data_IF_973368785926
#
_entry.id   IF_973368785926
#
_cell.length_a   1.000
_cell.length_b   1.000
_cell.length_c   1.000
_cell.angle_alpha   90.00
_cell.angle_beta   90.00
_cell.angle_gamma   90.00
#
_symmetry.space_group_name_H-M   'P 1'
#
loop_
_entity.id
_entity.type
_entity.pdbx_description
1 polymer ?
#
# COMPACT_ATOMS: atom_id res chain seq x y z
N UNK A 1 2.32 23.12 -8.60
CA UNK A 1 3.20 21.75 -8.07
C UNK A 1 2.65 21.15 -6.72
N UNK A 2 2.88 19.49 -7.03
CA UNK A 2 1.98 18.82 -5.87
C UNK A 2 3.16 19.15 -4.37
N UNK A 3 2.63 19.47 -3.57
CA UNK A 3 3.04 19.72 -2.39
C UNK A 3 3.18 18.32 -1.51
N UNK A 4 4.12 17.46 -1.35
CA UNK A 4 3.69 16.20 -0.12
C UNK A 4 3.60 17.13 1.09
N UNK A 5 2.96 16.19 2.03
CA UNK A 5 2.74 16.56 3.24
C UNK A 5 4.11 16.35 3.65
N UNK A 6 4.11 16.97 5.10
CA UNK A 6 4.92 16.97 5.95
C UNK A 6 5.69 15.50 6.20
N UNK A 7 7.04 15.69 5.82
CA UNK A 7 7.80 14.46 6.15
C UNK A 7 8.19 13.65 5.31
N UNK A 8 7.24 13.68 4.16
CA UNK A 8 7.52 12.25 2.51
C UNK A 8 7.58 13.09 1.65
N UNK A 9 8.37 12.40 0.82
CA UNK A 9 7.95 11.35 0.57
C UNK A 9 9.70 10.57 1.92
N UNK A 10 10.58 11.45 2.66
CA UNK A 10 11.65 10.80 3.39
C UNK A 10 11.24 9.98 4.34
N UNK A 11 10.32 9.68 4.88
CA UNK A 11 9.66 8.61 5.55
C UNK A 11 9.56 7.39 5.14
N UNK A 12 9.05 7.19 4.21
CA UNK A 12 9.39 6.59 3.08
C UNK A 12 10.18 5.49 3.13
N UNK A 13 11.41 6.19 3.12
CA UNK A 13 12.93 5.61 3.07
C UNK A 13 13.16 5.38 4.76
N UNK A 14 12.80 6.19 5.61
CA UNK A 14 13.06 5.65 7.20
C UNK A 14 12.23 4.31 7.31
N UNK A 15 11.18 4.02 7.41
CA UNK A 15 10.34 2.80 7.14
C UNK A 15 11.48 1.48 6.79
N UNK A 16 11.35 1.83 5.34
CA UNK A 16 12.95 0.33 4.85
C UNK A 16 14.06 0.84 5.11
N UNK A 17 14.50 1.50 5.54
CA UNK A 17 15.86 1.17 6.48
C UNK A 17 15.88 0.99 8.01
N UNK A 18 14.76 1.22 8.84
CA UNK A 18 14.41 0.96 9.46
C UNK A 18 14.25 -1.10 9.73
N UNK A 19 13.91 -1.39 8.81
CA UNK A 19 13.64 -2.94 9.01
C UNK A 19 14.72 -3.58 8.38
N UNK A 20 15.34 -2.85 7.43
CA UNK A 20 16.41 -3.59 7.25
C UNK A 20 17.90 -3.06 7.65
N UNK A 21 18.11 -2.04 8.55
CA UNK A 21 19.24 -1.95 9.96
C UNK A 21 19.05 -2.60 10.99
N UNK A 22 17.94 -3.21 10.98
CA UNK A 22 17.86 -4.36 12.30
C UNK A 22 18.10 -6.32 12.37
N UNK A 23 18.91 -6.20 12.81
CA UNK A 23 19.66 -7.52 12.28
C UNK A 23 18.57 -8.67 12.80
N UNK A 24 17.51 -8.45 13.27
CA UNK A 24 16.86 -9.42 13.48
C UNK A 24 15.57 -9.70 12.56
N UNK A 25 15.55 -8.85 12.07
CA UNK A 25 14.72 -8.48 10.77
C UNK A 25 14.87 -9.01 9.34
N UNK A 26 16.39 -8.45 9.29
CA UNK A 26 17.27 -8.95 8.09
C UNK A 26 17.18 -10.28 7.96
N UNK A 27 17.45 -11.06 9.19
CA UNK A 27 18.07 -12.54 9.57
C UNK A 27 16.66 -12.77 8.40
N UNK A 28 15.39 -12.37 8.90
CA UNK A 28 14.42 -13.14 8.02
C UNK A 28 13.91 -12.78 6.98
N UNK A 29 14.49 -12.16 6.17
CA UNK A 29 13.91 -11.37 5.05
C UNK A 29 13.12 -10.60 4.64
N UNK A 30 12.91 -9.99 6.23
CA UNK A 30 11.50 -8.63 6.41
C UNK A 30 11.84 -7.84 5.26
N UNK A 31 11.12 -7.20 4.23
CA UNK A 31 11.28 -5.77 3.82
C UNK A 31 10.00 -5.01 4.17
N UNK A 32 9.88 -4.12 3.35
CA UNK A 32 8.83 -3.15 3.46
C UNK A 32 8.59 -2.15 1.78
N UNK A 33 7.28 -2.28 1.66
CA UNK A 33 6.87 -2.07 0.22
C UNK A 33 5.86 -0.93 0.71
N UNK A 34 6.12 -0.25 -0.42
CA UNK A 34 5.01 1.12 -0.33
C UNK A 34 4.29 1.16 -1.48
N UNK A 35 2.77 1.41 -1.31
CA UNK A 35 1.95 1.30 -2.17
C UNK A 35 0.88 2.60 -2.27
N UNK A 36 0.51 3.26 -3.69
CA UNK A 36 -0.44 4.38 -4.04
C UNK A 36 -2.15 3.44 -3.95
N UNK A 37 -3.19 3.64 -3.70
CA UNK A 37 -4.14 3.31 -4.71
C UNK A 37 -5.25 4.78 -4.00
N UNK A 38 -5.12 5.14 -5.09
CA UNK A 38 -5.79 6.65 -4.99
C UNK A 38 -6.46 7.06 -6.83
N UNK A 39 -7.70 7.89 -6.32
CA UNK A 39 -8.47 8.56 -7.19
C UNK A 39 -7.83 9.24 -8.21
N UNK A 40 -7.28 9.66 -7.45
CA UNK A 40 -5.84 10.57 -8.34
C UNK A 40 -5.54 10.15 -9.68
N UNK A 41 -4.75 10.92 -10.37
CA UNK A 41 -4.43 10.86 -11.85
C UNK A 41 -2.82 10.07 -11.63
N UNK A 42 -2.55 8.52 -12.23
CA UNK A 42 -1.64 7.67 -12.12
C UNK A 42 -0.06 9.01 -12.54
N UNK A 43 -0.10 9.54 -13.72
CA UNK A 43 0.71 10.32 -14.55
C UNK A 43 1.38 11.36 -13.25
N UNK A 44 0.72 11.80 -12.76
CA UNK A 44 0.78 12.94 -11.55
C UNK A 44 1.41 12.80 -10.37
N UNK A 45 1.27 11.24 -10.36
CA UNK A 45 2.16 10.71 -9.02
C UNK A 45 3.30 10.53 -9.31
N UNK A 46 3.24 9.57 -10.73
CA UNK A 46 4.70 9.47 -11.33
C UNK A 46 5.70 9.73 -11.68
N UNK A 47 4.61 11.14 -11.84
CA UNK A 47 5.94 12.55 -12.28
C UNK A 47 6.06 13.60 -10.76
N UNK A 48 5.75 12.60 -9.56
CA UNK A 48 5.94 13.31 -8.33
C UNK A 48 7.22 12.64 -7.29
N UNK A 49 7.62 13.96 -6.77
CA UNK A 49 8.47 13.45 -5.48
C UNK A 49 8.26 11.65 -5.20
N UNK A 50 7.23 11.17 -5.19
CA UNK A 50 6.97 9.87 -4.77
C UNK A 50 7.52 9.10 -5.93
N UNK A 51 7.23 9.07 -6.71
CA UNK A 51 7.77 7.75 -7.67
C UNK A 51 9.06 6.44 -7.89
N UNK A 52 10.07 7.70 -6.86
CA UNK A 52 11.13 6.93 -6.71
C UNK A 52 11.15 6.10 -5.50
N UNK A 53 9.80 6.07 -5.02
CA UNK A 53 9.86 5.30 -3.43
C UNK A 53 8.66 4.15 -3.38
N UNK A 54 7.70 3.78 -4.62
CA UNK A 54 6.76 3.12 -4.46
C UNK A 54 6.77 2.14 -5.58
N UNK A 55 6.61 1.39 -4.74
CA UNK A 55 6.98 -0.01 -5.67
C UNK A 55 5.06 -0.72 -7.16
N UNK A 56 4.49 0.00 -6.48
CA UNK A 56 2.85 0.27 -7.70
C UNK A 56 2.02 1.08 -7.29
N UNK A 57 1.36 1.36 -8.66
CA UNK A 57 0.47 2.53 -8.49
C UNK A 57 -1.11 1.77 -8.93
N UNK A 58 -2.28 1.82 -8.36
CA UNK A 58 -3.65 2.02 -8.58
C UNK A 58 -3.86 3.44 -8.60
N UNK A 59 -4.19 4.31 -10.00
CA UNK A 59 -4.67 5.47 -10.08
C UNK A 59 -5.54 5.55 -11.58
N UNK A 60 -5.88 6.72 -11.31
CA UNK A 60 -7.07 6.83 -13.05
C UNK A 60 -5.82 6.81 -13.71
N UNK A 61 -6.35 6.61 -15.16
CA UNK A 61 -5.56 6.83 -16.28
C UNK A 61 -6.55 7.35 -17.10
N UNK A 62 -5.66 8.32 -18.34
CA UNK A 62 -6.86 9.07 -19.18
C UNK A 62 -5.84 8.47 -20.68
N UNK A 63 -6.28 8.73 -22.40
CA UNK A 63 -6.31 8.40 -23.19
C UNK A 63 -6.41 9.33 -24.00
N UNK A 64 -5.30 10.05 -24.44
CA UNK A 64 -5.49 11.39 -25.45
C UNK A 64 -5.32 11.12 -26.92
N UNK A 65 -4.76 10.10 -27.18
CA UNK A 65 -4.47 9.08 -28.65
C UNK A 65 -4.88 7.47 -28.84
N UNK A 66 -5.38 7.63 -29.65
CA UNK A 66 -5.76 6.48 -30.05
C UNK A 66 -5.01 5.81 -30.94
N UNK A 67 -4.60 4.68 -31.16
CA UNK A 67 -3.98 4.22 -32.03
C UNK A 67 -4.84 3.75 -33.45
N UNK A 68 -4.18 4.32 -34.50
CA UNK A 68 -4.91 3.24 -35.65
C UNK A 68 -4.76 1.79 -35.93
N UNK A 69 -5.78 2.07 -37.03
CA UNK A 69 -6.06 0.74 -37.47
C UNK A 69 -4.64 -0.08 -38.21
N UNK A 70 -4.66 -1.04 -37.96
CA UNK A 70 -3.61 -1.75 -37.99
C UNK A 70 -2.14 -1.94 -36.90
N UNK A 71 -2.28 -1.03 -35.78
CA UNK A 71 -1.40 -0.91 -34.93
C UNK A 71 -0.51 -1.91 -34.28
N UNK A 72 -1.38 -3.18 -34.30
CA UNK A 72 -0.75 -4.15 -33.83
C UNK A 72 0.41 -5.08 -34.48
N UNK A 73 0.49 -4.84 -35.72
CA UNK A 73 1.56 -4.96 -37.17
C UNK A 73 2.25 -4.04 -37.37
N UNK A 74 1.67 -2.44 -37.02
CA UNK A 74 2.94 -1.30 -37.14
C UNK A 74 2.51 -0.51 -35.99
N UNK A 75 3.26 0.11 -34.99
CA UNK A 75 3.10 1.04 -34.76
C UNK A 75 3.78 2.01 -35.22
N UNK A 76 2.48 2.75 -36.00
CA UNK A 76 3.03 4.24 -36.13
C UNK A 76 3.37 4.95 -35.72
N UNK A 77 4.67 5.69 -35.46
CA UNK A 77 4.66 6.98 -35.11
C UNK A 77 3.63 7.83 -34.75
N UNK A 78 2.89 7.62 -33.59
CA UNK A 78 1.22 8.73 -33.78
C UNK A 78 2.14 9.97 -33.58
N UNK A 79 1.98 10.90 -34.72
CA UNK A 79 1.74 12.21 -34.32
C UNK A 79 1.13 12.54 -33.11
N UNK A 80 2.02 13.35 -32.37
CA UNK A 80 1.42 14.12 -30.88
C UNK A 80 0.14 14.15 -30.83
N UNK A 81 -0.56 13.58 -29.86
CA UNK A 81 -2.21 13.83 -30.25
C UNK A 81 -2.30 15.57 -29.79
N UNK A 82 -3.26 15.69 -30.15
CA UNK A 82 -3.89 17.40 -30.06
C UNK A 82 -3.72 17.37 -28.42
N UNK A 83 -3.00 16.82 -27.45
CA UNK A 83 -3.20 16.63 -25.96
C UNK A 83 -4.34 16.65 -25.58
N UNK A 84 -5.43 16.08 -25.87
CA UNK A 84 -7.29 16.75 -25.90
C UNK A 84 -6.89 15.26 -25.24
N UNK A 85 -7.80 14.74 -23.77
CA UNK A 85 -7.95 14.08 -23.32
C UNK A 85 -9.52 13.39 -23.86
N UNK A 86 -9.25 12.12 -24.09
CA UNK A 86 -10.37 11.29 -25.14
C UNK A 86 -11.26 10.63 -24.68
N UNK A 87 -10.13 9.89 -23.71
CA UNK A 87 -11.31 8.52 -23.27
C UNK A 87 -10.69 8.32 -21.74
N UNK A 88 -11.38 7.85 -20.47
CA UNK A 88 -10.78 6.69 -19.43
C UNK A 88 -10.05 5.73 -19.75
N UNK A 89 -8.69 5.61 -19.26
CA UNK A 89 -7.94 4.15 -19.46
C UNK A 89 -8.32 3.95 -18.20
N UNK A 90 -7.86 3.78 -16.60
CA UNK A 90 -8.36 3.17 -15.69
C UNK A 90 -9.00 3.93 -14.74
N UNK A 91 -10.41 3.35 -14.11
CA UNK A 91 -10.96 3.97 -13.20
C UNK A 91 -10.57 3.45 -11.99
N UNK A 92 -10.74 3.76 -10.54
CA UNK A 92 -10.01 3.39 -9.79
C UNK A 92 -11.42 4.25 -8.54
N UNK A 93 -11.83 3.51 -8.14
CA UNK A 93 -13.35 3.81 -7.23
C UNK A 93 -13.09 2.46 -6.24
N UNK A 94 -13.73 2.85 -4.87
CA UNK A 94 -13.92 2.31 -3.90
C UNK A 94 -13.52 0.59 -3.70
N UNK A 95 -14.24 0.32 -5.15
CA UNK A 95 -14.32 -1.53 -5.04
C UNK A 95 -13.08 -2.02 -5.80
N UNK A 96 -11.97 -0.66 -6.89
CA UNK A 96 -11.32 -1.10 -6.74
C UNK A 96 -10.01 -0.72 -6.15
N UNK A 97 -9.97 -0.17 -4.61
CA UNK A 97 -9.10 -0.40 -3.55
C UNK A 97 -9.17 -1.70 -2.83
N UNK A 98 -10.39 -1.83 -2.71
CA UNK A 98 -9.85 -3.12 -2.11
C UNK A 98 -9.61 -4.46 -2.83
N UNK A 99 -9.90 -4.54 -3.73
CA UNK A 99 -8.87 -4.84 -5.29
C UNK A 99 -7.48 -4.86 -5.07
N UNK A 100 -7.13 -3.93 -4.96
CA UNK A 100 -5.54 -3.71 -5.37
C UNK A 100 -4.99 -4.42 -3.67
N UNK A 101 -5.78 -4.06 -2.96
CA UNK A 101 -5.73 -4.48 -1.52
C UNK A 101 -5.17 -6.06 -1.55
N UNK A 102 -5.97 -6.96 -2.26
CA UNK A 102 -6.40 -8.27 -2.40
C UNK A 102 -5.42 -8.58 -3.77
N UNK A 103 -4.58 -8.02 -4.61
CA UNK A 103 -3.94 -7.97 -5.62
C UNK A 103 -2.06 -7.95 -4.77
N UNK A 104 -1.88 -7.25 -3.61
CA UNK A 104 -0.91 -7.54 -3.01
C UNK A 104 -1.09 -8.56 -2.31
N UNK A 105 -2.15 -8.72 -1.38
CA UNK A 105 -1.79 -10.00 -1.00
C UNK A 105 -1.57 -11.05 -1.10
N UNK A 106 -2.52 -11.25 -2.36
CA UNK A 106 -1.89 -12.59 -3.60
C UNK A 106 -0.70 -12.58 -4.02
N UNK A 107 -0.17 -11.38 -4.40
CA UNK A 107 1.08 -11.17 -5.50
C UNK A 107 0.72 -11.52 -7.10
N UNK A 108 -0.66 -11.00 -6.71
CA UNK A 108 -0.36 -10.98 -8.49
C UNK A 108 -0.41 -9.72 -9.30
N UNK A 109 -0.06 -8.44 -8.36
CA UNK A 109 0.61 -7.17 -8.48
C UNK A 109 2.03 -7.40 -9.40
N UNK A 110 2.71 -8.68 -8.79
CA UNK A 110 4.00 -8.96 -8.76
C UNK A 110 4.69 -10.48 -9.68
N UNK A 111 3.41 -11.24 -9.86
CA UNK A 111 3.15 -12.34 -10.70
C UNK A 111 2.22 -12.62 -11.06
N UNK A 112 2.52 -12.14 -12.81
CA UNK A 112 1.13 -11.99 -13.96
C UNK A 112 0.49 -13.66 -13.98
N UNK A 113 0.67 -14.58 -13.76
CA UNK A 113 0.13 -16.00 -13.77
C UNK A 113 -0.96 -15.92 -12.71
N UNK A 114 -0.80 -15.33 -11.92
CA UNK A 114 -1.86 -15.35 -10.57
C UNK A 114 -3.21 -14.59 -11.02
N UNK A 115 -4.48 -15.49 -10.50
CA UNK A 115 -5.50 -14.65 -10.57
C UNK A 115 -6.24 -13.99 -9.12
N UNK A 116 -6.52 -13.32 -8.87
CA UNK A 116 -7.25 -12.32 -7.94
C UNK A 116 -8.20 -12.91 -6.80
N UNK A 117 -9.17 -13.72 -8.39
CA UNK A 117 -10.15 -14.39 -7.73
C UNK A 117 -9.57 -15.87 -7.24
N UNK A 118 -8.51 -16.36 -7.43
CA UNK A 118 -8.21 -17.53 -7.19
C UNK A 118 -7.86 -17.70 -5.69
N UNK A 119 -8.74 -19.13 -5.30
CA UNK A 119 -8.71 -19.59 -3.82
C UNK A 119 -6.84 -19.69 -3.91
N UNK A 120 -6.39 -18.97 -2.50
CA UNK A 120 -5.10 -19.32 -1.82
C UNK A 120 -5.34 -19.26 -0.09
N UNK A 121 -4.75 -20.37 0.14
CA UNK A 121 -4.69 -20.68 1.99
C UNK A 121 -3.78 -19.05 2.25
N UNK A 122 -3.49 -18.86 3.61
CA UNK A 122 -2.95 -17.75 4.50
C UNK A 122 -1.58 -18.02 4.04
N UNK A 123 -0.98 -19.21 4.07
CA UNK A 123 0.25 -19.39 3.60
C UNK A 123 1.09 -19.05 2.42
N UNK A 124 0.09 -19.16 1.51
CA UNK A 124 0.34 -19.34 0.08
C UNK A 124 -0.05 -17.94 -0.39
N UNK A 125 0.09 -16.61 0.55
CA UNK A 125 -0.34 -15.50 0.44
C UNK A 125 1.23 -14.86 0.43
N UNK A 126 1.83 -14.01 -0.79
CA UNK A 126 2.79 -13.12 -0.94
C UNK A 126 3.05 -12.01 1.06
N UNK A 127 1.87 -11.73 0.57
CA UNK A 127 1.44 -10.36 1.69
C UNK A 127 0.43 -10.47 2.61
N UNK A 128 0.86 -11.71 3.83
CA UNK A 128 -0.59 -11.56 4.77
C UNK A 128 -1.15 -10.11 4.96
N UNK A 129 -2.84 -10.15 5.21
CA UNK A 129 -3.51 -8.78 5.37
C UNK A 129 -2.96 -8.33 6.74
N UNK A 130 -2.57 -9.37 7.68
CA UNK A 130 -2.23 -8.82 9.13
C UNK A 130 -0.92 -7.82 9.28
N UNK A 131 0.19 -8.23 8.06
CA UNK A 131 1.08 -7.42 8.22
C UNK A 131 0.96 -6.16 7.51
N UNK A 132 0.08 -5.81 6.65
CA UNK A 132 -0.05 -4.82 6.36
C UNK A 132 -0.78 -3.34 6.67
N UNK A 133 -0.26 -1.85 6.22
CA UNK A 133 -0.83 -1.30 7.30
C UNK A 133 -1.13 -0.30 6.24
N UNK A 134 -2.61 0.54 6.75
CA UNK A 134 -2.97 1.16 5.38
C UNK A 134 -3.59 2.84 6.31
N UNK A 135 -3.00 4.04 5.39
CA UNK A 135 -3.19 5.32 5.98
C UNK A 135 -3.91 5.76 4.71
N UNK A 136 -5.24 6.18 5.34
CA UNK A 136 -5.96 7.20 4.39
C UNK A 136 -6.96 8.26 5.39
N UNK A 137 -7.33 9.21 5.21
CA UNK A 137 -8.06 10.55 5.60
C UNK A 137 -9.70 10.44 5.28
N UNK A 138 -10.28 9.56 4.51
CA UNK A 138 -11.96 9.72 4.14
C UNK A 138 -12.23 8.33 4.35
N UNK A 139 -14.03 8.90 4.11
CA UNK A 139 -14.83 7.46 4.27
C UNK A 139 -14.97 6.42 2.85
N UNK A 140 -14.27 6.94 1.72
CA UNK A 140 -14.10 6.25 0.75
C UNK A 140 -13.49 5.09 1.07
N UNK A 141 -12.56 4.95 2.04
CA UNK A 141 -11.59 4.08 2.15
C UNK A 141 -12.18 2.63 3.58
N UNK A 142 -13.32 3.15 4.01
CA UNK A 142 -14.01 2.42 4.93
C UNK A 142 -13.57 0.81 4.67
N UNK A 143 -14.30 0.10 3.39
CA UNK A 143 -14.41 -1.01 2.97
C UNK A 143 -12.64 -1.41 3.64
N UNK A 144 -11.84 -0.87 3.02
CA UNK A 144 -10.40 -1.24 3.34
C UNK A 144 -10.23 -1.29 4.83
N UNK A 145 -10.69 -0.36 5.31
CA UNK A 145 -10.35 -0.37 7.05
C UNK A 145 -11.21 -1.72 7.59
N UNK A 146 -12.25 -1.71 7.44
CA UNK A 146 -12.61 -2.54 7.42
C UNK A 146 -12.29 -4.05 7.38
N UNK A 147 -12.36 -4.93 6.15
CA UNK A 147 -10.97 -5.85 5.59
C UNK A 147 -9.73 -5.84 6.83
N UNK A 148 -8.86 -4.90 6.60
CA UNK A 148 -7.53 -5.13 7.75
C UNK A 148 -7.96 -5.21 8.87
N UNK A 149 -8.98 -4.52 9.75
CA UNK A 149 -9.29 -4.70 11.02
C UNK A 149 -9.65 -6.01 11.73
N UNK A 150 -10.61 -6.86 10.72
CA UNK A 150 -10.67 -7.91 10.73
C UNK A 150 -9.46 -8.98 10.45
N UNK A 151 -8.75 -8.55 9.83
CA UNK A 151 -7.79 -9.74 9.34
C UNK A 151 -6.43 -9.69 9.95
N UNK A 152 -6.65 -8.46 11.07
CA UNK A 152 -5.68 -8.44 11.85
C UNK A 152 -4.75 -7.29 11.36
N UNK A 153 -4.82 -6.51 10.09
CA UNK A 153 -3.94 -5.36 9.69
C UNK A 153 -4.12 -4.15 10.37
N UNK A 154 -3.33 -3.12 10.11
CA UNK A 154 -3.28 -2.28 10.94
C UNK A 154 -3.91 -0.52 10.09
N UNK A 155 -4.36 -0.15 10.66
CA UNK A 155 -5.71 1.31 10.03
C UNK A 155 -5.02 2.65 10.49
N UNK A 156 -4.45 3.69 10.07
CA UNK A 156 -4.17 4.86 10.03
C UNK A 156 -5.18 5.83 9.97
N UNK A 157 -6.00 6.48 10.18
CA UNK A 157 -6.69 7.96 10.34
C UNK A 157 -5.50 8.98 9.93
N UNK A 158 -5.33 9.96 8.69
CA UNK A 158 -4.61 11.28 8.73
C UNK A 158 -5.69 12.09 8.14
N UNK A 159 -5.86 13.33 9.76
CA UNK A 159 -5.93 14.85 9.46
C UNK A 159 -5.39 15.72 8.82
N UNK A 160 -5.61 16.44 8.09
CA UNK A 160 -4.90 17.98 7.90
C UNK A 160 -5.69 18.93 8.68
N UNK A 161 -5.30 20.33 8.97
CA UNK A 161 -5.83 21.08 9.55
C UNK A 161 -6.15 22.29 8.91
N UNK A 162 -4.81 22.27 7.32
CA UNK A 162 -4.92 23.70 6.94
C UNK A 162 -4.58 22.56 5.57
N UNK A 163 -5.01 23.02 4.00
CA UNK A 163 -5.79 24.53 4.44
C UNK A 163 -7.17 23.56 4.24
N UNK A 164 -7.40 22.46 4.12
CA UNK A 164 -8.73 21.67 4.51
C UNK A 164 -8.96 21.13 6.01
N UNK A 165 -9.57 21.93 6.75
CA UNK A 165 -9.70 20.67 7.87
C UNK A 165 -11.19 19.45 8.40
N UNK A 166 -10.15 18.27 7.85
CA UNK A 166 -11.16 17.10 7.96
C UNK A 166 -10.92 16.27 9.35
N UNK A 167 -10.13 17.22 10.23
CA UNK A 167 -10.28 16.52 11.77
C UNK A 167 -11.41 15.58 12.39
N UNK A 168 -12.51 16.59 12.29
CA UNK A 168 -14.03 15.52 12.68
C UNK A 168 -14.16 14.40 11.78
N UNK A 169 -14.13 14.13 10.67
CA UNK A 169 -14.41 13.76 9.68
C UNK A 169 -13.81 12.08 9.70
N UNK A 170 -12.59 12.64 9.80
CA UNK A 170 -11.70 11.53 10.70
C UNK A 170 -11.80 10.56 12.06
N UNK A 171 -12.05 11.57 12.84
CA UNK A 171 -12.72 11.10 14.84
C UNK A 171 -13.54 10.37 14.45
N UNK A 172 -14.59 10.64 13.54
CA UNK A 172 -15.73 10.36 13.83
C UNK A 172 -15.51 8.73 13.28
N UNK A 173 -14.40 9.03 11.63
CA UNK A 173 -14.32 7.33 12.13
C UNK A 173 -13.56 6.47 12.92
N UNK A 174 -13.04 7.27 13.69
CA UNK A 174 -11.78 6.20 15.17
C UNK A 174 -13.14 6.19 16.45
N UNK A 175 -14.48 6.52 16.21
CA UNK A 175 -15.20 6.38 17.24
C UNK A 175 -15.96 5.42 16.96
N UNK A 176 -16.39 5.31 15.48
CA UNK A 176 -16.87 4.10 15.28
C UNK A 176 -16.16 2.75 15.05
N UNK A 177 -14.86 2.55 15.39
CA UNK A 177 -13.58 1.90 15.40
C UNK A 177 -13.42 1.51 14.05
N UNK A 178 -13.11 2.39 13.02
CA UNK A 178 -13.16 2.15 11.80
C UNK A 178 -11.28 2.14 11.57
N UNK A 179 -10.62 2.90 12.51
CA UNK A 179 -9.18 3.20 12.22
C UNK A 179 -8.42 2.71 13.53
N UNK A 180 -7.30 2.29 13.89
CA UNK A 180 -6.86 1.96 15.01
C UNK A 180 -5.93 3.17 15.82
N UNK A 181 -5.38 3.85 14.81
CA UNK A 181 -4.96 5.08 15.01
C UNK A 181 -5.86 6.20 14.40
N UNK A 182 -5.21 7.90 15.23
CA UNK A 182 -5.95 8.92 14.81
C UNK A 182 -4.02 9.72 14.76
N UNK A 183 -4.09 10.41 13.77
CA UNK A 183 -2.95 11.49 13.85
C UNK A 183 -2.81 12.82 12.97
N UNK A 184 -2.39 13.77 12.89
CA UNK A 184 -2.07 14.61 11.84
C UNK A 184 -1.51 14.25 10.50
N UNK A 185 -1.27 14.54 9.84
CA UNK A 185 -0.54 14.24 8.46
C UNK A 185 0.73 14.47 8.41
N UNK A 186 1.72 14.87 9.32
CA UNK A 186 3.09 14.75 9.75
C UNK A 186 3.53 13.87 10.09
N UNK A 187 4.64 13.35 9.15
CA UNK A 187 5.59 12.14 9.30
C UNK A 187 6.90 12.54 9.63
N UNK A 188 7.05 14.01 10.11
CA UNK A 188 8.25 14.06 10.42
C UNK A 188 8.98 13.50 12.03
N UNK A 189 10.11 13.26 11.84
CA UNK A 189 10.41 12.44 13.08
C UNK A 189 10.07 12.69 14.54
N UNK A 190 9.32 12.39 15.32
CA UNK A 190 8.69 12.19 16.77
C UNK A 190 7.53 13.06 16.50
N UNK A 191 6.97 13.42 15.28
CA UNK A 191 5.21 13.37 15.29
C UNK A 191 4.51 12.45 15.46
N UNK A 192 3.07 12.72 15.55
CA UNK A 192 2.43 11.60 16.09
C UNK A 192 2.04 10.82 14.87
N UNK A 193 1.96 10.91 13.57
CA UNK A 193 2.27 10.08 12.38
C UNK A 193 2.90 8.84 12.40
N UNK A 194 4.26 9.35 12.93
CA UNK A 194 5.31 9.27 12.21
C UNK A 194 5.68 8.02 13.82
N UNK A 195 5.77 8.59 15.02
CA UNK A 195 5.65 7.15 15.92
C UNK A 195 4.84 6.67 15.88
N UNK A 196 3.37 6.52 15.66
CA UNK A 196 2.84 5.60 15.42
C UNK A 196 3.24 4.36 14.27
N UNK A 197 3.36 4.65 12.91
CA UNK A 197 3.97 4.20 11.92
C UNK A 197 5.21 2.99 12.44
N UNK A 198 6.23 4.11 12.52
CA UNK A 198 7.25 3.47 13.19
C UNK A 198 6.95 2.33 14.05
N UNK A 199 5.98 2.37 15.45
CA UNK A 199 5.76 1.42 16.29
C UNK A 199 4.77 0.22 15.48
N UNK A 200 4.24 0.39 14.44
CA UNK A 200 3.57 -0.28 13.67
C UNK A 200 3.98 -1.28 12.84
N UNK A 201 5.30 -0.41 12.50
CA UNK A 201 5.99 -1.38 11.25
C UNK A 201 7.20 -2.18 12.24
N UNK A 202 7.51 -2.17 13.92
CA UNK A 202 8.50 -2.99 14.56
C UNK A 202 7.41 -4.26 14.95
N UNK A 203 6.04 -3.79 15.39
CA UNK A 203 4.90 -4.49 15.99
C UNK A 203 5.30 -5.84 15.03
N UNK A 204 4.86 -5.24 13.55
CA UNK A 204 4.71 -6.38 12.45
C UNK A 204 5.71 -7.58 12.09
N UNK A 205 6.49 -6.67 12.24
CA UNK A 205 8.02 -7.20 12.01
C UNK A 205 8.85 -8.35 13.24
N UNK A 206 8.20 -7.88 14.72
CA UNK A 206 8.36 -8.83 15.37
C UNK A 206 7.77 -9.92 15.48
N UNK A 207 6.31 -9.61 15.07
CA UNK A 207 5.17 -10.73 15.18
C UNK A 207 5.47 -11.69 14.00
N UNK A 208 5.99 -11.30 12.39
CA UNK A 208 6.59 -12.44 11.80
C UNK A 208 7.34 -13.11 12.53
N UNK A 209 9.14 -12.48 12.69
CA UNK A 209 9.94 -13.11 13.21
C UNK A 209 9.46 -14.38 14.50
N UNK A 210 8.43 -13.80 15.22
CA UNK A 210 8.42 -15.29 16.61
C UNK A 210 7.31 -16.11 15.78
N UNK A 211 6.36 -15.74 14.78
CA UNK A 211 5.96 -16.72 13.92
C UNK A 211 6.45 -17.32 13.10
N UNK A 212 7.83 -16.57 12.25
CA UNK A 212 8.95 -17.79 12.10
C UNK A 212 9.20 -19.13 12.58
N UNK A 213 9.89 -18.34 14.05
CA UNK A 213 10.32 -19.05 15.06
C UNK A 213 9.93 -20.03 15.51
N UNK A 214 8.65 -19.80 15.84
CA UNK A 214 7.35 -20.79 16.43
C UNK A 214 7.26 -21.90 15.15
N UNK A 215 7.07 -21.12 14.11
CA UNK A 215 7.12 -22.73 12.79
C UNK A 215 8.22 -23.69 12.66
N UNK A 216 8.95 -23.05 12.91
CA UNK A 216 10.45 -23.69 13.24
C UNK A 216 10.80 -24.49 14.34
N UNK A 217 10.44 -24.37 15.68
CA UNK A 217 10.30 -24.58 16.51
C UNK A 217 9.43 -26.75 16.62
N UNK A 218 8.40 -26.11 15.96
CA UNK A 218 7.47 -27.30 15.48
C UNK A 218 7.51 -27.98 14.96
N UNK A 219 8.96 -28.37 14.29
CA UNK A 219 9.50 -29.05 13.09
C UNK A 219 10.15 -30.09 14.27
N UNK A 220 9.12 -31.21 14.48
CA UNK A 220 9.78 -32.29 14.44
C UNK A 220 11.11 -33.37 14.57
N UNK A 221 12.26 -33.45 14.73
CA UNK A 221 13.47 -34.19 14.39
C UNK A 221 12.77 -35.49 13.78
N UNK A 222 13.33 -36.12 12.55
CA UNK A 222 13.35 -37.29 12.02
C UNK A 222 13.45 -38.34 13.33
N UNK A 223 12.96 -39.61 13.32
CA UNK A 223 13.26 -40.68 14.07
C UNK A 223 14.71 -40.59 13.88
N UNK A 224 15.77 -40.86 14.43
CA UNK A 224 16.98 -41.14 14.42
C UNK A 224 17.79 -42.54 13.84
N UNK A 225 18.07 -43.18 12.82
CA UNK A 225 18.85 -44.18 12.56
C UNK A 225 19.25 -44.55 13.70
N UNK A 226 18.81 -46.08 14.59
CA UNK A 226 19.77 -46.24 15.80
C UNK A 226 21.18 -47.45 15.26
#
# INVERSE_FOLDING_TARGET
ELVPVLGMPEFMDVARKRVEGNPEFAKEGITVEHYIVSTGIRPMIEGSTFAGHIDEIWANTFVASEAGPGYLDRLDVAAEGDGVIKHVGLFIGNTSKTRALFEINKGVNTSPQLDVNARMTEEQRRVPLRNMIYIADGPSDVPVFSILNTNGGKTLGVYNLEPSNNYKQVKELADQGRIQGLAEADFREGEGAYLWMVDSIDQIAYEITESKQRALAAIKSPPGHA
#
